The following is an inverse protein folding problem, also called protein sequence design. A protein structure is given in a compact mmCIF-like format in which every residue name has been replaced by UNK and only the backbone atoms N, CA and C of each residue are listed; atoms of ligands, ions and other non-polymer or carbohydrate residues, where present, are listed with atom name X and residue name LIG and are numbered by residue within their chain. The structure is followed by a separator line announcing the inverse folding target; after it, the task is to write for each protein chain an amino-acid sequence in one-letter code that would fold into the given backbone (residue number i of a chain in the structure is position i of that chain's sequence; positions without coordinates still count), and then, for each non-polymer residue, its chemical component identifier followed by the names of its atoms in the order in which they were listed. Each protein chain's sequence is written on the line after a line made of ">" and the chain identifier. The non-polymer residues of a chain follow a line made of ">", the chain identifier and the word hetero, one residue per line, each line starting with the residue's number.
data_IF_776754308881
#
_entry.id   IF_776754308881
#
_cell.length_a   1.000
_cell.length_b   1.000
_cell.length_c   1.000
_cell.angle_alpha   90.00
_cell.angle_beta   90.00
_cell.angle_gamma   90.00
#
_symmetry.space_group_name_H-M   'P 1'
#
loop_
_entity.id
_entity.type
_entity.pdbx_description
1 polymer ?
#
# COMPACT_ATOMS: atom_id res chain seq x y z
N UNK A 1 -6.05 -15.08 -19.69
CA UNK A 1 -6.57 -14.07 -20.62
C UNK A 1 -8.07 -13.42 -19.62
N UNK A 2 -7.62 -12.11 -19.51
CA UNK A 2 -8.71 -11.29 -18.54
C UNK A 2 -9.95 -10.82 -19.92
N UNK A 3 -11.01 -11.62 -20.31
CA UNK A 3 -11.89 -11.33 -21.21
C UNK A 3 -12.43 -9.81 -20.82
N UNK A 4 -12.39 -8.96 -21.36
CA UNK A 4 -13.31 -8.23 -21.48
C UNK A 4 -14.50 -8.27 -21.96
N UNK A 5 -15.52 -8.27 -20.89
CA UNK A 5 -16.51 -9.34 -20.77
C UNK A 5 -17.28 -7.80 -21.60
N UNK A 6 -17.29 -6.87 -22.57
CA UNK A 6 -18.18 -5.77 -23.19
C UNK A 6 -18.94 -6.33 -23.23
N UNK A 7 -20.37 -5.60 -23.20
CA UNK A 7 -21.98 -5.49 -23.23
C UNK A 7 -22.39 -7.28 -22.72
N UNK A 8 -21.50 -7.70 -21.42
CA UNK A 8 -22.26 -8.55 -21.18
C UNK A 8 -23.58 -8.13 -19.98
N UNK A 9 -24.51 -9.03 -19.71
CA UNK A 9 -25.78 -8.58 -19.01
C UNK A 9 -24.76 -9.14 -17.63
N UNK A 10 -25.94 -8.37 -16.72
CA UNK A 10 -25.45 -8.83 -14.84
C UNK A 10 -25.66 -10.05 -14.84
N UNK A 11 -26.24 -10.87 -15.64
CA UNK A 11 -26.72 -12.28 -15.10
C UNK A 11 -25.56 -13.30 -15.97
N UNK A 12 -24.85 -12.57 -17.50
CA UNK A 12 -23.68 -13.15 -17.61
C UNK A 12 -22.27 -13.28 -16.58
N UNK A 13 -22.30 -12.02 -16.31
CA UNK A 13 -21.05 -11.51 -15.36
C UNK A 13 -21.07 -12.24 -13.76
N UNK A 14 -22.64 -12.52 -13.60
CA UNK A 14 -22.57 -13.41 -12.12
C UNK A 14 -22.51 -15.00 -12.50
N UNK A 15 -22.88 -15.32 -13.60
CA UNK A 15 -22.81 -16.79 -13.98
C UNK A 15 -20.99 -16.78 -14.18
N UNK A 16 -20.36 -15.58 -14.85
CA UNK A 16 -18.53 -15.99 -14.98
C UNK A 16 -18.45 -16.12 -13.44
N UNK A 17 -18.61 -15.21 -12.59
CA UNK A 17 -18.34 -15.94 -11.47
C UNK A 17 -18.70 -17.10 -10.62
N UNK A 18 -19.43 -17.40 -10.62
CA UNK A 18 -20.14 -18.86 -10.55
C UNK A 18 -19.01 -19.75 -10.85
N UNK A 19 -19.17 -19.78 -12.15
CA UNK A 19 -18.44 -20.62 -13.05
C UNK A 19 -16.75 -21.26 -12.39
N UNK A 20 -16.56 -19.88 -12.18
CA UNK A 20 -14.94 -20.13 -11.46
C UNK A 20 -14.79 -21.19 -10.38
N UNK A 21 -16.19 -21.43 -9.83
CA UNK A 21 -15.85 -22.35 -8.38
C UNK A 21 -15.25 -23.63 -8.66
N UNK A 22 -15.78 -24.14 -10.07
CA UNK A 22 -15.17 -24.65 -10.81
C UNK A 22 -13.84 -25.31 -10.98
N UNK A 23 -13.36 -24.31 -10.84
CA UNK A 23 -11.38 -23.85 -11.21
C UNK A 23 -11.13 -24.03 -10.09
N UNK A 24 -11.27 -23.11 -8.97
CA UNK A 24 -10.96 -23.01 -7.69
C UNK A 24 -11.87 -22.73 -6.80
N UNK A 25 -12.52 -24.19 -6.16
CA UNK A 25 -13.63 -24.27 -5.06
C UNK A 25 -13.16 -23.34 -4.16
N UNK A 26 -14.49 -22.67 -3.13
CA UNK A 26 -14.24 -21.68 -2.08
C UNK A 26 -12.88 -21.94 -1.29
N UNK A 27 -13.53 -23.21 -0.39
CA UNK A 27 -12.94 -24.09 0.32
C UNK A 27 -11.29 -24.36 0.22
N UNK A 28 -10.69 -23.99 -1.33
CA UNK A 28 -9.14 -24.41 -1.59
C UNK A 28 -8.52 -23.36 -1.46
N UNK A 29 -8.76 -22.33 -1.33
CA UNK A 29 -8.23 -20.91 -0.79
C UNK A 29 -7.32 -21.07 0.66
N UNK A 30 -7.13 -22.26 1.27
CA UNK A 30 -7.08 -23.14 2.67
C UNK A 30 -5.48 -23.42 2.61
N UNK A 31 -5.00 -23.80 1.07
CA UNK A 31 -3.71 -23.83 0.90
C UNK A 31 -2.19 -22.99 0.97
N UNK A 32 -1.41 -23.28 1.82
CA UNK A 32 -0.36 -22.66 1.22
C UNK A 32 0.55 -24.04 1.20
N UNK A 33 1.70 -23.76 -0.06
CA UNK A 33 2.69 -24.81 -0.49
C UNK A 33 3.92 -23.40 -0.53
N UNK A 34 5.01 -23.62 0.41
CA UNK A 34 6.27 -23.22 0.40
C UNK A 34 7.27 -23.81 -0.52
N UNK A 35 7.07 -25.08 -0.21
CA UNK A 35 8.20 -26.27 -0.92
C UNK A 35 7.67 -26.18 -3.00
N UNK A 36 6.70 -25.30 -3.38
CA UNK A 36 6.54 -25.17 -4.77
C UNK A 36 7.45 -23.77 -5.02
N UNK A 37 7.67 -22.97 -4.59
CA UNK A 37 8.48 -21.33 -3.96
C UNK A 37 9.71 -21.61 -5.28
N UNK A 38 9.55 -20.93 -5.79
CA UNK A 38 11.21 -21.18 -7.42
C UNK A 38 11.96 -20.83 -6.90
N UNK A 39 12.76 -20.37 -5.54
CA UNK A 39 13.59 -19.75 -5.18
C UNK A 39 13.22 -19.84 -3.23
N UNK A 40 14.35 -19.88 -2.60
CA UNK A 40 14.48 -19.57 -0.65
C UNK A 40 13.82 -17.88 -0.47
N UNK A 41 13.30 -18.23 0.37
CA UNK A 41 12.86 -16.71 0.72
C UNK A 41 13.72 -15.72 0.61
N UNK A 42 15.20 -15.90 1.27
CA UNK A 42 16.52 -15.38 1.48
C UNK A 42 16.95 -14.98 0.02
N UNK A 43 16.44 -15.91 -0.58
CA UNK A 43 17.27 -15.63 -2.28
C UNK A 43 16.22 -14.80 -2.80
N UNK A 44 14.92 -14.85 -2.58
CA UNK A 44 14.32 -13.85 -3.41
C UNK A 44 13.86 -12.29 -2.62
N UNK A 45 14.78 -12.42 -1.02
CA UNK A 45 14.92 -10.91 -0.69
C UNK A 45 15.96 -10.58 -1.30
N UNK A 46 17.08 -11.39 -1.22
CA UNK A 46 18.34 -10.86 -1.87
C UNK A 46 18.32 -10.47 -2.93
N UNK A 47 17.60 -10.82 -4.02
CA UNK A 47 16.91 -10.32 -5.40
C UNK A 47 16.93 -8.89 -5.26
N UNK A 48 15.95 -9.05 -4.30
CA UNK A 48 15.28 -7.34 -4.44
C UNK A 48 16.38 -6.05 -3.65
N UNK A 49 16.94 -6.78 -3.39
CA UNK A 49 18.17 -5.42 -3.02
C UNK A 49 19.02 -5.56 -3.75
N UNK A 50 19.01 -6.21 -4.80
CA UNK A 50 20.11 -5.33 -6.04
C UNK A 50 20.07 -4.23 -6.38
N UNK A 51 19.02 -3.31 -6.66
CA UNK A 51 18.70 -1.95 -7.06
C UNK A 51 18.79 -1.14 -6.17
N UNK A 52 18.82 -1.37 -4.73
CA UNK A 52 18.80 -0.60 -3.86
C UNK A 52 20.34 0.10 -3.19
N UNK A 53 19.85 1.34 -2.72
CA UNK A 53 21.37 2.04 -2.23
C UNK A 53 22.19 1.48 -1.02
N UNK A 54 23.45 1.31 -1.62
CA UNK A 54 24.03 -0.09 -0.76
C UNK A 54 24.10 0.53 0.42
N UNK A 55 24.31 1.89 1.27
CA UNK A 55 24.69 2.22 2.65
C UNK A 55 22.71 2.42 3.41
N UNK A 56 22.07 1.69 2.48
CA UNK A 56 21.21 1.25 3.47
C UNK A 56 19.68 -0.18 3.52
N UNK A 57 20.91 -1.13 2.85
CA UNK A 57 20.75 -2.35 2.92
C UNK A 57 20.47 -2.95 4.37
N UNK A 58 21.33 -2.69 4.92
CA UNK A 58 21.79 -3.46 5.97
C UNK A 58 20.38 -2.68 7.23
N UNK A 59 20.23 -1.64 6.96
CA UNK A 59 19.02 -1.03 7.92
C UNK A 59 17.45 -1.55 7.38
N UNK A 60 17.80 -1.64 5.85
CA UNK A 60 16.47 -2.96 5.42
C UNK A 60 16.24 -4.37 6.28
N UNK A 61 17.66 -4.37 6.17
CA UNK A 61 17.67 -6.19 6.67
C UNK A 61 17.24 -5.81 8.38
N UNK A 62 17.55 -5.25 9.33
CA UNK A 62 17.39 -4.65 10.42
C UNK A 62 15.84 -4.65 10.93
N UNK A 63 15.30 -3.79 10.07
CA UNK A 63 13.72 -3.51 9.75
C UNK A 63 12.71 -4.88 9.70
N UNK A 64 13.32 -5.57 9.02
CA UNK A 64 12.97 -6.78 8.84
C UNK A 64 12.83 -7.54 9.84
N UNK A 65 14.13 -7.91 10.46
CA UNK A 65 14.72 -8.83 11.49
C UNK A 65 14.01 -8.64 13.02
N UNK A 66 13.67 -7.01 12.63
CA UNK A 66 12.50 -6.84 14.57
C UNK A 66 11.38 -7.30 14.46
N UNK A 67 10.33 -7.80 14.04
CA UNK A 67 9.35 -8.84 14.19
C UNK A 67 9.19 -10.06 12.90
N UNK A 68 8.59 -10.66 13.32
CA UNK A 68 7.49 -11.32 11.69
C UNK A 68 6.44 -10.66 11.49
N UNK A 69 5.99 -9.60 11.80
CA UNK A 69 5.30 -8.26 11.03
C UNK A 69 5.64 -7.53 10.00
N UNK A 70 7.30 -7.29 10.50
CA UNK A 70 8.34 -6.47 9.83
C UNK A 70 8.91 -6.84 8.62
N UNK A 71 9.39 -8.29 8.55
CA UNK A 71 9.36 -9.21 7.72
C UNK A 71 8.07 -8.93 6.65
N UNK A 72 7.60 -9.45 7.01
CA UNK A 72 6.07 -9.42 6.01
C UNK A 72 5.80 -8.50 5.24
N UNK A 73 6.02 -6.96 5.68
CA UNK A 73 6.21 -5.89 5.11
C UNK A 73 7.27 -5.81 4.16
N UNK A 74 8.42 -6.07 4.75
CA UNK A 74 9.29 -5.86 3.70
C UNK A 74 9.88 -6.97 2.93
N UNK A 75 9.02 -7.98 2.66
CA UNK A 75 9.23 -9.16 1.94
C UNK A 75 7.83 -9.95 1.23
N UNK A 76 7.55 -8.62 0.38
CA UNK A 76 6.24 -8.50 -0.80
C UNK A 76 6.36 -9.58 -1.62
N UNK A 77 7.62 -9.42 -2.34
CA UNK A 77 8.34 -10.44 -3.02
C UNK A 77 7.98 -12.05 -2.85
N UNK A 78 8.13 -12.48 -1.94
CA UNK A 78 8.43 -13.67 -1.20
C UNK A 78 6.86 -14.10 -1.10
N UNK A 79 5.58 -13.25 -0.55
CA UNK A 79 4.27 -13.89 -0.88
C UNK A 79 4.17 -13.88 -2.48
N UNK A 80 4.56 -12.59 -2.83
CA UNK A 80 4.30 -13.02 -4.30
C UNK A 80 4.95 -14.14 -5.01
N UNK A 81 5.96 -14.66 -5.09
CA UNK A 81 6.07 -16.06 -5.30
C UNK A 81 5.51 -16.96 -5.11
N UNK A 82 5.32 -17.25 -3.73
CA UNK A 82 4.62 -17.99 -2.76
C UNK A 82 2.75 -18.45 -3.73
N UNK A 83 2.11 -16.82 -3.99
CA UNK A 83 0.81 -17.25 -4.70
C UNK A 83 1.08 -17.32 -5.95
N UNK A 84 1.84 -17.44 -6.88
CA UNK A 84 2.06 -17.81 -8.28
C UNK A 84 1.92 -19.32 -8.37
N UNK A 85 2.17 -20.01 -7.52
CA UNK A 85 2.42 -21.21 -7.40
C UNK A 85 0.88 -21.96 -7.07
N UNK A 86 -0.11 -21.02 -6.36
CA UNK A 86 -1.13 -21.66 -6.06
C UNK A 86 -2.30 -21.34 -7.07
N UNK A 87 -3.16 -22.30 -7.14
CA UNK A 87 -4.52 -21.92 -8.52
C UNK A 87 -4.94 -20.43 -7.97
N UNK A 88 -5.46 -19.80 -9.00
CA UNK A 88 -5.84 -18.76 -9.11
C UNK A 88 -7.88 -18.99 -9.65
N UNK A 89 -8.56 -17.78 -9.35
CA UNK A 89 -9.67 -17.78 -9.97
C UNK A 89 -9.93 -17.66 -11.27
N UNK A 90 -8.56 -16.90 -12.00
CA UNK A 90 -8.77 -15.90 -12.85
C UNK A 90 -9.99 -14.89 -12.77
N UNK A 91 -10.31 -14.38 -11.22
CA UNK A 91 -10.74 -12.82 -12.10
C UNK A 91 -10.01 -11.78 -11.13
N UNK A 92 -10.12 -10.89 -12.41
CA UNK A 92 -9.11 -9.66 -12.04
C UNK A 92 -9.80 -8.96 -11.26
N UNK A 93 -8.93 -7.60 -10.80
CA UNK A 93 -9.25 -6.32 -10.38
C UNK A 93 -8.05 -5.88 -10.27
N UNK A 94 -7.60 -4.39 -9.96
CA UNK A 94 -6.38 -3.99 -9.92
C UNK A 94 -6.06 -4.27 -8.28
N UNK A 95 -5.03 -5.24 -8.08
CA UNK A 95 -4.60 -4.81 -6.31
C UNK A 95 -3.75 -4.01 -5.92
N UNK A 96 -3.91 -3.45 -5.02
CA UNK A 96 -3.19 -2.29 -3.56
C UNK A 96 -1.62 -3.34 -4.13
N UNK A 97 -1.99 -4.75 -4.36
CA UNK A 97 -0.20 -5.67 -4.02
C UNK A 97 0.16 -5.58 -2.36
N UNK A 98 0.44 -4.83 -1.74
CA UNK A 98 0.82 -4.85 -0.42
C UNK A 98 -0.32 -4.56 1.05
N UNK A 99 -1.17 -5.37 0.70
CA UNK A 99 -2.39 -5.83 1.35
C UNK A 99 -2.33 -5.98 3.08
N UNK A 100 -1.81 -4.99 3.82
CA UNK A 100 -1.65 -5.50 5.71
C UNK A 100 -2.01 -4.29 5.99
N UNK A 101 -2.36 -4.68 7.35
CA UNK A 101 -3.37 -3.83 8.54
C UNK A 101 -2.58 -2.43 8.28
N UNK A 102 -1.49 -2.02 8.53
CA UNK A 102 -0.63 -0.88 8.37
C UNK A 102 -0.39 -0.37 7.16
N UNK A 103 -1.21 -0.51 5.66
CA UNK A 103 -1.30 -0.37 4.90
C UNK A 103 -2.78 0.55 4.47
N UNK A 104 -3.34 0.83 5.60
CA UNK A 104 -4.23 2.05 5.70
C UNK A 104 -4.27 2.86 6.37
N UNK A 105 -4.72 4.39 6.43
CA UNK A 105 -4.52 5.12 6.89
C UNK A 105 -5.11 6.03 6.68
N UNK A 106 -5.44 7.23 7.65
CA UNK A 106 -5.42 8.92 7.37
C UNK A 106 -4.94 9.63 6.31
N UNK A 107 -5.43 10.51 5.72
CA UNK A 107 -4.93 11.68 4.89
C UNK A 107 -6.14 12.43 4.68
N UNK A 108 -5.85 13.81 4.05
CA UNK A 108 -6.36 14.62 4.11
C UNK A 108 -7.10 14.36 2.31
N UNK A 109 -7.86 15.00 2.41
CA UNK A 109 -9.13 14.16 0.78
C UNK A 109 -8.79 15.37 0.27
N UNK A 110 -8.81 15.81 -1.45
CA UNK A 110 -8.81 17.13 -2.30
C UNK A 110 -9.71 18.06 -1.46
N UNK A 111 -11.12 18.17 -1.09
CA UNK A 111 -11.42 19.25 -0.25
C UNK A 111 -11.64 19.18 1.16
N UNK A 112 -9.95 18.47 1.36
CA UNK A 112 -9.28 19.21 2.87
C UNK A 112 -10.02 18.29 3.69
N UNK A 113 -11.19 17.27 4.14
CA UNK A 113 -11.43 16.17 4.35
C UNK A 113 -10.47 15.03 4.93
N UNK A 114 -10.25 14.75 6.47
CA UNK A 114 -9.70 13.54 6.35
C UNK A 114 -10.64 12.17 6.27
N UNK A 115 -10.12 11.64 5.10
CA UNK A 115 -10.30 10.49 4.96
C UNK A 115 -9.60 9.28 5.77
N UNK A 116 -10.15 7.72 5.53
CA UNK A 116 -9.38 6.77 6.03
C UNK A 116 -9.45 6.05 4.92
N UNK A 117 -7.93 5.50 4.15
CA UNK A 117 -8.06 4.38 2.93
C UNK A 117 -6.82 3.87 3.12
N UNK A 118 -6.57 2.74 1.85
CA UNK A 118 -5.51 2.25 1.85
C UNK A 118 -4.29 3.37 1.14
N UNK A 119 -3.17 3.31 1.59
CA UNK A 119 -2.28 4.26 1.38
C UNK A 119 -0.97 3.89 0.60
N UNK A 120 -1.07 2.73 0.59
CA UNK A 120 0.58 2.12 -0.03
C UNK A 120 0.33 1.07 -1.17
N UNK A 121 0.55 1.85 -2.98
CA UNK A 121 0.59 0.90 -4.17
C UNK A 121 1.56 1.38 -4.75
N UNK A 122 2.71 0.64 -3.99
CA UNK A 122 4.05 0.55 -4.65
C UNK A 122 4.21 -1.01 -5.55
N UNK A 123 3.19 -1.69 -4.95
CA UNK A 123 3.01 -3.12 -5.47
C UNK A 123 1.83 -3.36 -6.59
N UNK A 124 1.33 -2.23 -6.91
CA UNK A 124 -0.42 -2.30 -7.44
C UNK A 124 0.05 -2.94 -9.11
N UNK A 125 -1.09 -3.59 -9.31
CA UNK A 125 -1.20 -4.38 -10.28
C UNK A 125 -2.18 -5.13 -11.11
N UNK A 126 -2.63 -5.34 -12.07
CA UNK A 126 -4.01 -6.28 -12.38
C UNK A 126 -3.46 -7.53 -11.97
N UNK A 127 -4.44 -8.23 -10.89
CA UNK A 127 -4.04 -9.33 -10.81
C UNK A 127 -5.53 -10.08 -10.00
N UNK A 128 -5.45 -11.70 -9.71
CA UNK A 128 -5.96 -12.33 -8.91
C UNK A 128 -7.23 -11.23 -7.68
N UNK A 129 -8.02 -10.83 -7.68
CA UNK A 129 -8.26 -10.43 -6.15
C UNK A 129 -8.75 -10.70 -5.14
N UNK A 130 -8.19 -12.54 -5.35
CA UNK A 130 -7.89 -13.38 -4.06
C UNK A 130 -6.70 -12.76 -3.16
N UNK A 131 -5.39 -12.58 -4.16
CA UNK A 131 -3.98 -12.39 -3.75
C UNK A 131 -3.92 -11.42 -2.74
N UNK A 132 -4.46 -10.11 -2.96
CA UNK A 132 -4.56 -9.10 -1.65
C UNK A 132 -5.69 -9.49 0.11
N UNK A 133 -6.60 -9.97 -0.88
CA UNK A 133 -7.04 -10.70 0.36
C UNK A 133 -6.23 -11.95 1.30
N UNK A 134 -5.58 -12.98 0.47
CA UNK A 134 -4.72 -13.52 1.06
C UNK A 134 -3.11 -13.03 1.84
N UNK A 135 -3.02 -11.76 1.24
CA UNK A 135 -2.25 -11.08 2.23
C UNK A 135 -2.90 -10.45 3.50
N UNK A 136 -3.69 -9.64 3.43
CA UNK A 136 -4.41 -9.29 4.31
C UNK A 136 -4.76 -10.38 5.28
N UNK A 137 -5.43 -11.47 4.91
CA UNK A 137 -5.42 -12.30 5.98
C UNK A 137 -4.51 -13.06 6.72
N UNK A 138 -2.85 -13.23 5.92
CA UNK A 138 -1.79 -13.71 6.77
C UNK A 138 -1.56 -12.04 8.02
N UNK A 139 -1.61 -11.07 7.24
CA UNK A 139 -1.57 -9.61 8.22
C UNK A 139 -1.95 -9.59 9.17
N UNK A 140 -3.65 -9.58 9.21
CA UNK A 140 -4.53 -10.22 10.30
C UNK A 140 -3.95 -10.99 11.55
N UNK A 141 -3.28 -12.20 11.30
CA UNK A 141 -3.03 -13.05 11.82
C UNK A 141 -1.95 -12.45 13.12
N UNK A 142 -0.50 -12.11 12.13
CA UNK A 142 0.51 -11.41 12.88
C UNK A 142 0.50 -10.77 13.27
N UNK A 143 -0.59 -9.37 13.15
CA UNK A 143 -0.77 -8.07 14.01
C UNK A 143 -1.57 -8.87 14.96
N UNK A 144 -2.40 -9.58 14.63
CA UNK A 144 -3.08 -10.38 16.09
C UNK A 144 -2.35 -10.48 16.98
N UNK A 145 -1.00 -11.68 16.26
CA UNK A 145 -0.05 -12.23 17.35
C UNK A 145 0.82 -11.20 17.97
N UNK A 146 1.08 -10.03 17.47
CA UNK A 146 2.22 -8.80 17.76
C UNK A 146 1.23 -8.02 18.74
N UNK A 147 0.27 -8.08 18.84
CA UNK A 147 -0.85 -7.52 19.80
C UNK A 147 -1.45 -8.27 20.95
N UNK A 148 -0.99 -9.56 21.20
CA UNK A 148 -1.02 -10.67 22.03
C UNK A 148 -2.53 -11.61 22.02
N UNK A 149 -2.96 -11.38 20.76
CA UNK A 149 -4.19 -12.13 20.70
C UNK A 149 -3.64 -13.94 20.15
N UNK A 150 -4.57 -14.36 20.64
CA UNK A 150 -4.60 -16.17 20.49
C UNK A 150 -4.38 -16.26 19.15
N UNK A 151 -4.45 -17.35 17.77
CA UNK A 151 -4.64 -17.61 17.02
C UNK A 151 -6.33 -17.83 16.76
N UNK A 152 -7.05 -18.24 17.91
CA UNK A 152 -8.70 -18.34 17.39
C UNK A 152 -9.27 -16.86 17.13
N UNK A 153 -8.64 -16.00 18.31
CA UNK A 153 -8.91 -14.61 18.14
C UNK A 153 -8.66 -13.66 16.56
N UNK A 154 -7.77 -14.13 16.05
CA UNK A 154 -7.05 -13.64 14.70
C UNK A 154 -7.73 -14.69 13.86
N UNK A 155 -8.12 -15.92 13.79
CA UNK A 155 -8.74 -16.40 12.81
C UNK A 155 -10.24 -15.90 12.66
N UNK A 156 -10.81 -15.43 13.80
CA UNK A 156 -12.06 -14.30 14.32
C UNK A 156 -12.20 -13.10 13.39
N UNK A 157 -10.94 -12.51 13.38
CA UNK A 157 -10.85 -11.11 12.30
C UNK A 157 -10.92 -11.48 11.42
N UNK A 158 -9.68 -12.54 10.91
CA UNK A 158 -10.14 -13.03 9.14
C UNK A 158 -11.16 -12.72 8.62
N UNK A 159 -11.87 -14.27 9.28
CA UNK A 159 -13.30 -14.03 8.93
C UNK A 159 -14.31 -13.17 8.71
N UNK A 160 -14.14 -12.14 10.17
CA UNK A 160 -14.99 -10.53 9.87
C UNK A 160 -14.33 -9.94 8.82
N UNK A 161 -12.79 -9.94 8.30
CA UNK A 161 -12.72 -8.98 7.49
C UNK A 161 -13.07 -9.42 5.92
N UNK A 162 -13.03 -10.79 5.62
CA UNK A 162 -13.84 -11.59 4.56
C UNK A 162 -14.85 -11.05 4.39
N UNK A 163 -15.37 -11.79 5.67
CA UNK A 163 -16.92 -11.93 6.15
C UNK A 163 -17.92 -10.51 5.50
N UNK A 164 -17.17 -9.21 5.85
CA UNK A 164 -17.69 -7.68 5.52
C UNK A 164 -17.07 -7.58 4.10
N UNK A 165 -15.96 -8.00 3.53
CA UNK A 165 -15.89 -7.48 1.95
C UNK A 165 -17.10 -8.54 1.08
N UNK A 166 -17.18 -9.98 1.44
CA UNK A 166 -18.19 -10.81 1.01
C UNK A 166 -19.55 -9.69 0.64
N UNK A 167 -19.98 -9.56 1.95
CA UNK A 167 -21.03 -8.66 2.24
C UNK A 167 -20.97 -7.18 1.70
N UNK A 168 -20.30 -6.61 1.18
CA UNK A 168 -19.46 -5.13 0.59
C UNK A 168 -20.11 -5.28 -1.14
N UNK A 169 -19.01 -6.72 -1.36
CA UNK A 169 -19.23 -7.09 -2.91
C UNK A 169 -20.64 -7.37 -3.14
N UNK A 170 -21.78 -7.77 -2.33
CA UNK A 170 -22.94 -8.02 -2.65
C UNK A 170 -23.47 -7.12 -2.40
N UNK A 171 -23.28 -6.01 -1.67
CA UNK A 171 -23.98 -4.77 -2.06
C UNK A 171 -23.95 -4.17 -3.23
N UNK A 172 -22.53 -3.74 -3.96
CA UNK A 172 -22.23 -3.58 -5.14
C UNK A 172 -22.93 -4.20 -5.96
N UNK A 173 -23.07 -5.47 -6.03
CA UNK A 173 -23.67 -6.40 -7.28
C UNK A 173 -25.07 -5.44 -7.51
N UNK A 174 -25.74 -4.48 -6.33
CA UNK A 174 -26.98 -4.56 -6.44
C UNK A 174 -27.12 -2.80 -6.74
N UNK A 175 -25.80 -2.10 -6.79
CA UNK A 175 -26.05 -0.54 -7.11
C UNK A 175 -25.64 -0.41 -9.09
N UNK A 176 -26.16 0.69 -8.89
CA UNK A 176 -25.32 1.17 -10.16
C UNK A 176 -23.96 1.53 -10.32
N UNK A 177 -23.31 1.50 -11.20
CA UNK A 177 -21.83 1.25 -11.17
C UNK A 177 -21.69 2.83 -11.12
N UNK A 178 -22.36 3.94 -11.33
CA UNK A 178 -22.22 5.48 -10.65
C UNK A 178 -22.14 5.45 -9.67
N UNK A 179 -23.11 4.46 -8.37
CA UNK A 179 -22.89 4.57 -6.87
C UNK A 179 -22.02 3.82 -6.38
N UNK A 180 -21.23 3.10 -7.44
CA UNK A 180 -20.56 1.80 -6.47
C UNK A 180 -18.76 2.88 -7.04
N UNK A 181 -18.85 3.51 -7.94
CA UNK A 181 -17.61 3.95 -8.48
C UNK A 181 -17.49 5.77 -7.50
N UNK A 182 -18.81 5.96 -6.73
CA UNK A 182 -18.79 7.19 -5.84
C UNK A 182 -18.88 7.07 -4.32
N UNK A 183 -19.19 5.83 -3.99
CA UNK A 183 -19.31 4.90 -2.57
C UNK A 183 -18.12 5.04 -1.68
N UNK A 184 -18.24 6.11 -0.70
CA UNK A 184 -17.11 6.30 0.38
C UNK A 184 -17.55 5.44 1.64
N UNK A 185 -16.51 5.03 2.72
CA UNK A 185 -16.75 4.51 3.47
C UNK A 185 -16.86 5.44 5.00
N UNK A 186 -18.43 5.57 5.40
CA UNK A 186 -18.51 6.72 6.47
C UNK A 186 -18.33 6.19 7.60
N UNK A 187 -18.33 4.73 7.79
CA UNK A 187 -18.71 3.82 9.19
C UNK A 187 -17.04 4.13 10.16
N UNK A 188 -16.06 4.54 9.47
CA UNK A 188 -14.73 4.93 10.05
C UNK A 188 -14.79 5.19 11.67
N UNK A 189 -15.32 6.54 11.96
CA UNK A 189 -15.15 6.62 13.29
C UNK A 189 -15.81 5.55 14.27
N UNK A 190 -16.46 4.39 13.68
CA UNK A 190 -16.69 3.46 14.71
C UNK A 190 -15.85 2.46 15.07
N UNK A 191 -14.74 2.22 14.51
CA UNK A 191 -13.38 1.54 15.23
C UNK A 191 -12.27 2.27 15.82
N UNK A 192 -12.12 2.45 16.94
CA UNK A 192 -11.51 3.21 17.55
C UNK A 192 -9.99 3.18 17.25
N UNK A 193 -9.06 2.31 16.52
CA UNK A 193 -8.24 2.29 15.93
C UNK A 193 -7.92 3.34 14.82
N UNK A 194 -9.31 3.45 13.79
CA UNK A 194 -9.08 4.24 13.11
C UNK A 194 -9.67 6.00 13.15
N UNK A 195 -10.40 5.82 14.31
CA UNK A 195 -10.77 7.19 15.12
C UNK A 195 -8.79 8.10 15.41
N UNK A 196 -8.37 6.98 16.46
CA UNK A 196 -6.75 7.70 16.50
C UNK A 196 -6.11 7.76 15.68
N UNK A 197 -6.46 6.89 14.67
CA UNK A 197 -5.45 7.79 13.67
C UNK A 197 -5.64 8.97 12.78
N UNK A 198 -7.41 9.06 12.80
CA UNK A 198 -8.06 10.63 12.22
C UNK A 198 -7.22 11.53 13.44
N UNK A 199 -7.11 10.99 14.67
CA UNK A 199 -7.03 12.12 15.61
C UNK A 199 -5.39 12.70 15.48
N UNK A 200 -4.51 11.48 14.89
CA UNK A 200 -3.45 11.94 14.91
C UNK A 200 -3.04 12.66 13.86
N UNK A 201 -3.76 11.95 12.00
CA UNK A 201 -3.95 13.19 11.06
C UNK A 201 -4.01 14.48 11.61
N UNK A 202 -5.35 14.79 12.22
CA UNK A 202 -5.60 16.25 12.41
C UNK A 202 -4.56 17.54 13.02
N UNK A 203 -3.67 16.68 13.71
CA UNK A 203 -2.21 17.34 14.34
C UNK A 203 -0.70 16.85 12.58
N UNK A 204 -1.33 16.28 11.81
CA UNK A 204 -0.53 15.99 10.97
C UNK A 204 -0.28 17.22 9.88
N UNK A 205 -0.04 18.46 10.18
CA UNK A 205 -0.35 19.69 8.93
C UNK A 205 -0.13 19.66 8.56
N UNK A 206 0.38 20.53 7.07
CA UNK A 206 1.56 20.68 6.60
C UNK A 206 2.57 21.95 7.67
N UNK A 207 2.49 22.69 8.07
CA UNK A 207 3.04 23.68 9.27
C UNK A 207 3.94 22.61 10.85
N UNK A 208 2.89 21.42 11.00
CA UNK A 208 3.93 20.47 11.81
C UNK A 208 4.92 19.80 10.95
N UNK A 209 4.50 19.37 9.94
CA UNK A 209 5.47 19.01 8.81
C UNK A 209 7.02 19.66 8.31
N UNK A 210 6.89 20.91 8.36
CA UNK A 210 7.70 22.32 8.35
C UNK A 210 8.50 22.26 9.24
N UNK A 211 8.04 22.21 10.96
CA UNK A 211 8.37 22.18 12.03
C UNK A 211 9.42 20.83 12.40
N UNK A 212 8.66 19.38 11.80
CA UNK A 212 9.28 18.09 11.85
C UNK A 212 10.59 18.09 11.36
N UNK A 213 10.29 18.26 9.77
CA UNK A 213 11.60 17.91 8.58
C UNK A 213 12.38 19.19 8.41
N UNK A 214 12.34 20.44 9.27
CA UNK A 214 12.98 21.23 8.96
C UNK A 214 13.66 22.18 9.73
N UNK A 215 15.17 22.86 9.98
CA UNK A 215 15.49 24.30 10.12
C UNK A 215 15.81 25.49 9.29
N UNK A 216 15.41 26.56 10.68
CA UNK A 216 15.96 27.89 10.05
C UNK A 216 17.24 27.97 9.83
N UNK A 217 17.58 28.77 8.56
CA UNK A 217 18.98 28.84 8.48
C UNK A 217 20.09 29.73 9.57
N UNK A 218 19.07 30.60 10.08
CA UNK A 218 19.76 31.22 11.49
C UNK A 218 18.49 31.43 12.27
N UNK A 219 18.76 32.15 13.37
CA UNK A 219 17.91 32.76 14.86
C UNK A 219 16.89 33.56 14.22
N UNK A 220 17.25 34.68 13.23
CA UNK A 220 16.22 35.74 12.51
C UNK A 220 15.44 35.58 12.57
N UNK A 221 14.18 36.17 13.34
CA UNK A 221 12.27 35.60 12.38
C UNK A 221 12.57 35.89 10.47
N UNK A 222 11.51 35.29 10.18
CA UNK A 222 11.89 35.04 8.80
C UNK A 222 12.78 34.30 7.96
N UNK A 223 14.18 33.67 8.67
CA UNK A 223 15.22 32.93 8.28
C UNK A 223 14.64 32.08 7.00
N UNK A 224 15.27 31.58 5.77
CA UNK A 224 14.57 30.55 5.07
C UNK A 224 15.13 29.23 5.78
N UNK A 225 14.31 28.50 5.81
CA UNK A 225 14.15 26.57 6.21
C UNK A 225 15.03 26.02 5.22
N UNK A 226 15.58 25.06 6.03
CA UNK A 226 16.09 23.87 5.40
C UNK A 226 16.08 22.52 5.80
N UNK A 227 16.11 21.12 4.95
CA UNK A 227 15.31 20.29 6.07
C UNK A 227 16.86 19.89 6.72
N UNK A 228 16.60 19.16 7.80
CA UNK A 228 17.48 18.48 9.10
C UNK A 228 18.23 17.91 8.57
N UNK A 229 19.38 17.44 9.29
CA UNK A 229 20.33 16.22 8.54
C UNK A 229 20.55 15.40 10.10
N UNK A 230 19.70 14.58 9.90
CA UNK A 230 19.06 13.14 10.09
C UNK A 230 19.63 12.35 10.10
N UNK A 231 20.97 11.66 9.25
CA UNK A 231 21.27 10.31 8.70
C UNK A 231 20.87 8.86 9.68
N UNK A 232 20.47 7.88 9.25
CA UNK A 232 20.19 7.58 7.62
C UNK A 232 19.00 8.47 7.50
N UNK A 233 17.66 8.93 8.14
CA UNK A 233 16.39 8.65 8.13
C UNK A 233 16.12 10.19 7.01
N UNK A 234 16.86 11.15 7.56
CA UNK A 234 16.48 12.27 6.58
C UNK A 234 18.19 13.29 6.24
N UNK A 235 18.05 13.07 5.05
CA UNK A 235 19.72 13.79 4.83
C UNK A 235 19.44 15.32 3.92
N UNK A 236 19.71 16.29 4.20
CA UNK A 236 19.52 17.48 3.26
C UNK A 236 20.62 17.38 2.19
N UNK A 237 19.92 17.75 0.77
CA UNK A 237 20.48 17.39 -0.52
C UNK A 237 20.93 18.50 -1.43
N UNK A 238 21.67 18.96 -1.88
CA UNK A 238 22.27 20.15 -2.24
C UNK A 238 23.30 19.77 -3.61
N UNK A 239 23.88 20.90 -4.17
CA UNK A 239 24.67 20.79 -5.42
C UNK A 239 24.04 20.11 -6.66
N UNK A 240 24.44 19.39 -7.48
CA UNK A 240 24.57 19.13 -8.53
C UNK A 240 23.07 17.98 -8.54
N UNK A 241 23.16 17.13 -7.14
CA UNK A 241 21.88 16.26 -6.66
C UNK A 241 20.89 16.79 -6.45
N UNK A 242 20.57 17.81 -6.13
CA UNK A 242 19.56 18.99 -5.87
C UNK A 242 18.71 19.61 -7.16
N UNK A 243 20.10 19.99 -7.73
CA UNK A 243 19.48 20.46 -9.03
C UNK A 243 18.67 18.88 -10.31
N UNK A 244 19.68 17.97 -10.18
CA UNK A 244 18.89 16.92 -11.27
C UNK A 244 17.42 16.71 -10.34
N UNK A 245 17.46 16.37 -9.16
CA UNK A 245 15.54 16.27 -8.34
C UNK A 245 14.61 17.14 -8.99
N UNK A 246 15.37 18.65 -8.53
CA UNK A 246 14.68 19.59 -8.77
C UNK A 246 13.97 19.77 -10.34
N UNK A 247 15.02 19.41 -11.11
CA UNK A 247 15.10 19.35 -12.96
C UNK A 247 13.88 18.37 -12.86
N UNK A 248 13.52 17.52 -12.05
CA UNK A 248 12.62 16.45 -12.28
C UNK A 248 10.70 16.98 -12.27
N UNK A 249 10.73 18.14 -11.78
CA UNK A 249 9.46 19.17 -11.57
C UNK A 249 9.03 19.27 -12.71
N UNK A 250 9.64 19.68 -13.99
CA UNK A 250 9.30 20.15 -15.37
C UNK A 250 8.39 19.31 -16.09
N UNK A 251 9.24 17.94 -16.03
CA UNK A 251 7.85 16.79 -16.56
C UNK A 251 7.21 16.16 -15.98
N UNK A 252 7.01 16.26 -14.48
CA UNK A 252 6.11 15.64 -13.43
C UNK A 252 4.88 16.94 -13.33
N UNK A 253 5.33 18.42 -14.16
CA UNK A 253 4.61 19.29 -14.26
C UNK A 253 3.20 18.95 -15.44
N UNK A 254 4.01 18.49 -16.58
CA UNK A 254 3.14 18.17 -17.59
C UNK A 254 2.05 17.13 -17.36
N UNK A 255 2.61 16.17 -16.38
CA UNK A 255 1.79 15.05 -15.63
C UNK A 255 0.22 15.31 -15.10
N UNK A 256 0.30 16.37 -14.61
CA UNK A 256 -0.58 17.02 -13.87
C UNK A 256 -2.04 17.23 -14.24
N UNK A 257 -3.07 17.42 -14.16
CA UNK A 257 -4.65 18.36 -14.68
C UNK A 257 -3.70 19.78 -14.86
N UNK A 258 -4.48 20.41 -15.98
CA UNK A 258 -4.57 22.09 -15.88
C UNK A 258 -4.70 22.68 -14.74
N UNK A 259 -5.26 22.78 -14.08
CA UNK A 259 -5.84 23.53 -12.73
C UNK A 259 -5.09 23.00 -11.50
N UNK A 260 -4.55 21.38 -11.75
CA UNK A 260 -3.39 21.68 -10.68
C UNK A 260 -2.19 22.16 -10.87
N UNK A 261 -1.99 21.80 -12.21
CA UNK A 261 -0.19 22.81 -12.77
C UNK A 261 -0.59 24.23 -12.44
N UNK A 262 -1.46 24.92 -12.68
CA UNK A 262 -2.23 26.52 -12.36
C UNK A 262 -1.63 26.61 -10.71
N UNK A 263 -2.16 25.46 -9.74
CA UNK A 263 -2.19 25.50 -8.35
C UNK A 263 -0.30 25.48 -8.08
N UNK A 264 -0.28 24.46 -8.60
CA UNK A 264 1.52 23.90 -8.28
C UNK A 264 2.36 25.32 -8.86
N UNK A 265 2.56 25.82 -9.90
CA UNK A 265 2.55 27.23 -10.59
C UNK A 265 3.01 28.61 -9.08
N UNK A 266 2.03 28.50 -8.15
CA UNK A 266 2.28 28.97 -6.66
C UNK A 266 3.11 29.36 -5.84
N UNK A 267 3.68 27.77 -6.09
CA UNK A 267 4.50 27.09 -5.06
C UNK A 267 6.29 27.25 -6.02
N UNK A 268 6.84 27.61 -4.61
CA UNK A 268 8.52 27.69 -5.08
C UNK A 268 8.97 26.65 -4.56
N UNK A 269 10.04 26.13 -5.12
CA UNK A 269 11.02 25.13 -4.42
C UNK A 269 12.12 25.26 -3.37
N UNK A 270 12.22 25.27 -2.35
CA UNK A 270 12.65 26.10 -1.70
C UNK A 270 14.73 25.25 -1.09
N UNK A 271 14.38 23.78 -0.82
CA UNK A 271 14.95 23.18 -0.61
C UNK A 271 14.84 21.26 -0.75
N UNK A 272 15.81 20.37 -1.26
CA UNK A 272 15.37 19.16 -1.06
C UNK A 272 16.09 18.39 0.15
N UNK A 273 15.48 16.75 0.06
CA UNK A 273 15.37 16.04 1.15
C UNK A 273 15.86 14.52 0.60
N UNK A 274 16.49 13.54 1.47
CA UNK A 274 16.53 12.51 1.22
C UNK A 274 15.70 11.72 2.54
N UNK A 275 14.85 10.90 2.24
CA UNK A 275 13.89 10.03 3.02
C UNK A 275 13.92 8.51 2.97
N UNK A 276 14.09 8.23 4.44
CA UNK A 276 13.64 6.92 4.19
C UNK A 276 12.68 6.48 5.20
N UNK A 277 11.98 5.72 4.25
CA UNK A 277 10.34 5.55 4.52
C UNK A 277 10.06 3.74 4.50
N UNK A 278 9.20 3.67 5.08
CA UNK A 278 8.33 2.30 4.79
C UNK A 278 9.33 0.63 5.68
N UNK A 279 8.95 0.04 5.33
CA UNK A 279 9.79 -1.40 5.26
C UNK A 279 10.20 -2.03 4.00
N UNK A 280 9.15 -2.28 3.00
CA UNK A 280 9.41 -2.08 2.04
C UNK A 280 10.18 -1.82 1.05
N UNK A 281 10.20 -0.52 1.00
CA UNK A 281 10.52 0.50 0.39
C UNK A 281 11.90 0.62 0.74
N UNK A 282 12.69 0.92 2.10
CA UNK A 282 14.01 0.78 2.70
C UNK A 282 14.80 0.96 1.62
N UNK A 283 16.35 1.82 0.95
CA UNK A 283 16.86 1.93 0.44
C UNK A 283 16.54 1.94 -1.57
N UNK A 284 15.23 1.92 -1.86
CA UNK A 284 14.90 2.64 -2.78
C UNK A 284 15.31 4.92 -2.61
N UNK A 285 15.29 5.14 -3.84
CA UNK A 285 15.15 6.62 -3.79
C UNK A 285 14.17 7.16 -2.96
N UNK A 286 14.29 7.93 -2.27
CA UNK A 286 12.75 9.15 -1.45
C UNK A 286 13.59 10.21 -1.38
N UNK A 287 13.08 11.33 -2.48
CA UNK A 287 12.98 12.43 -2.31
C UNK A 287 11.92 13.49 -2.23
N UNK A 288 12.55 14.44 -1.16
CA UNK A 288 11.39 15.14 -0.73
C UNK A 288 11.58 16.75 -0.87
N UNK A 289 10.91 17.49 -1.59
CA UNK A 289 10.99 19.03 -1.87
C UNK A 289 10.45 19.79 -0.70
N UNK A 290 10.46 20.91 -0.50
CA UNK A 290 10.02 21.57 0.37
C UNK A 290 9.61 22.61 -0.28
N UNK A 291 8.17 23.53 -0.43
CA UNK A 291 8.18 24.59 -1.31
C UNK A 291 7.46 25.28 -0.64
N UNK A 292 7.42 26.50 -0.51
CA UNK A 292 6.54 28.09 0.07
C UNK A 292 5.98 28.60 -1.07
N UNK A 293 4.63 28.78 -1.00
CA UNK A 293 3.38 29.37 -1.60
C UNK A 293 3.32 30.85 -1.35
N UNK A 294 2.18 31.57 -0.53
CA UNK A 294 1.94 32.40 -0.02
C UNK A 294 2.89 32.94 0.86
N UNK A 295 4.27 32.25 1.47
CA UNK A 295 4.92 33.08 2.62
C UNK A 295 5.68 31.91 2.80
N UNK A 296 6.69 31.56 3.84
CA UNK A 296 7.15 30.89 4.78
C UNK A 296 5.74 29.79 5.66
N UNK A 297 4.79 30.32 5.60
CA UNK A 297 3.77 29.72 6.39
C UNK A 297 2.56 29.17 5.59
N UNK A 298 3.11 29.04 4.16
CA UNK A 298 1.80 28.04 3.53
C UNK A 298 3.21 27.46 2.89
N UNK A 299 3.74 25.94 3.69
CA UNK A 299 4.29 25.11 2.96
C UNK A 299 4.33 24.00 2.42
N UNK A 300 4.87 23.44 1.46
CA UNK A 300 4.20 22.07 0.44
C UNK A 300 5.26 21.43 0.50
N UNK A 301 4.91 19.87 0.66
CA UNK A 301 5.68 19.33 0.35
C UNK A 301 5.39 18.06 -0.02
N UNK A 302 6.22 18.09 -1.36
CA UNK A 302 6.56 16.94 -2.25
C UNK A 302 7.35 15.57 -2.05
N UNK A 303 6.80 14.27 -2.38
CA UNK A 303 7.64 13.19 -2.34
C UNK A 303 8.01 13.11 -3.48
N UNK A 304 9.27 12.63 -3.96
CA UNK A 304 9.41 11.62 -5.09
C UNK A 304 9.96 10.68 -4.64
N UNK A 305 9.38 9.55 -5.07
CA UNK A 305 9.89 8.61 -4.86
C UNK A 305 9.83 7.31 -5.79
N UNK A 306 11.08 6.29 -6.13
CA UNK A 306 11.62 5.39 -6.85
C UNK A 306 10.97 4.69 -6.86
N UNK A 307 10.01 4.12 -7.74
CA UNK A 307 9.38 3.44 -8.17
C UNK A 307 9.76 1.80 -8.76
N UNK A 308 9.99 0.94 -8.71
CA UNK A 308 10.34 -0.19 -9.29
C UNK A 308 9.19 -1.28 -9.69
N UNK A 309 9.75 -2.13 -10.88
CA UNK A 309 8.46 -2.99 -10.95
C UNK A 309 7.88 -3.80 -9.78
N UNK A 310 6.72 -3.98 -9.94
CA UNK A 310 5.93 -5.07 -8.90
C UNK A 310 6.24 -6.39 -8.40
N UNK A 311 6.17 -6.80 -7.22
CA UNK A 311 6.80 -7.68 -7.11
C UNK A 311 5.87 -9.06 -7.62
N UNK A 312 4.71 -8.96 -7.99
CA UNK A 312 4.03 -9.90 -9.00
C UNK A 312 4.24 -9.07 -10.58
N UNK A 313 4.88 -8.64 -11.32
CA UNK A 313 5.16 -8.54 -12.38
C UNK A 313 5.74 -9.53 -13.13
N UNK A 314 6.64 -11.00 -12.51
CA UNK A 314 6.60 -11.84 -12.56
C UNK A 314 6.31 -12.87 -13.01
N UNK A 315 5.17 -13.04 -12.22
CA UNK A 315 4.40 -14.02 -12.31
C UNK A 315 2.74 -13.75 -12.27
N UNK A 316 2.47 -12.38 -13.33
CA UNK A 316 1.62 -12.10 -14.15
C UNK A 316 1.43 -11.70 -15.61
N UNK A 317 1.99 -12.73 -16.61
CA UNK A 317 2.03 -12.55 -17.88
C UNK A 317 1.11 -11.72 -18.45
N UNK A 318 -0.40 -11.89 -18.06
CA UNK A 318 -0.87 -10.85 -18.52
C UNK A 318 -1.43 -9.69 -18.24
N UNK A 319 -0.20 -9.16 -16.77
CA UNK A 319 -0.56 -8.11 -16.42
C UNK A 319 0.62 -7.39 -18.02
N UNK A 320 0.58 -5.94 -18.43
CA UNK A 320 1.54 -5.38 -19.42
C UNK A 320 2.19 -4.58 -18.82
N UNK A 321 3.51 -5.48 -19.32
CA UNK A 321 4.55 -4.08 -18.34
C UNK A 321 4.43 -3.11 -18.44
N UNK A 322 4.37 -2.21 -17.05
CA UNK A 322 4.53 -0.68 -17.11
C UNK A 322 5.78 0.00 -17.94
N UNK A 323 5.15 0.63 -19.08
CA UNK A 323 5.95 2.03 -19.42
C UNK A 323 6.56 2.35 -18.52
N UNK A 324 5.73 2.94 -17.45
CA UNK A 324 6.70 3.73 -16.12
C UNK A 324 6.25 3.11 -14.89
N UNK A 325 7.14 2.74 -14.10
CA UNK A 325 6.73 2.60 -12.59
C UNK A 325 5.99 3.63 -11.63
N UNK A 326 6.01 4.82 -11.58
CA UNK A 326 5.56 5.64 -11.16
C UNK A 326 3.94 5.50 -11.93
N UNK A 327 4.30 6.12 -12.83
CA UNK A 327 2.45 5.56 -13.94
C UNK A 327 1.79 4.55 -13.26
N UNK A 328 2.07 3.74 -13.42
CA UNK A 328 1.43 2.42 -12.74
C UNK A 328 1.08 2.32 -11.36
N UNK A 329 1.58 3.17 -10.76
CA UNK A 329 1.43 3.20 -8.81
C UNK A 329 0.76 4.25 -9.05
N UNK A 330 0.39 5.52 -9.94
CA UNK A 330 -0.56 6.51 -9.78
C UNK A 330 -1.94 6.41 -10.49
N UNK A 331 -1.20 5.58 -11.43
CA UNK A 331 -3.15 5.07 -11.93
C UNK A 331 -4.12 4.38 -11.56
N UNK A 332 -3.00 3.26 -10.63
CA UNK A 332 -3.21 2.03 -10.00
C UNK A 332 -4.30 2.57 -8.66
N UNK A 333 -3.60 3.66 -8.04
CA UNK A 333 -3.80 4.33 -6.77
C UNK A 333 -5.57 4.85 -7.44
N UNK A 334 -5.23 5.57 -8.09
CA UNK A 334 -6.73 6.05 -9.01
C UNK A 334 -7.77 4.92 -9.14
N UNK A 335 -7.12 4.04 -9.91
CA UNK A 335 -8.18 2.99 -9.87
C UNK A 335 -8.98 2.50 -8.65
N UNK A 336 -8.34 2.53 -7.51
CA UNK A 336 -8.57 1.78 -5.74
C UNK A 336 -9.44 3.27 -5.36
N UNK A 337 -8.61 4.13 -5.30
CA UNK A 337 -9.23 5.21 -4.55
C UNK A 337 -9.96 6.12 -5.16
N UNK A 338 -11.42 6.89 -4.39
CA UNK A 338 -12.10 7.95 -5.07
C UNK A 338 -11.65 9.13 -4.88
N UNK A 339 -10.88 9.41 -3.90
CA UNK A 339 -9.85 10.59 -3.30
C UNK A 339 -8.38 10.44 -3.76
N UNK A 340 -7.87 10.58 -4.55
CA UNK A 340 -6.28 10.68 -4.34
C UNK A 340 -5.72 11.69 -4.36
N UNK A 341 -4.42 12.41 -3.59
CA UNK A 341 -3.94 13.40 -3.97
C UNK A 341 -3.93 14.08 -4.89
N UNK A 342 -4.11 15.25 -4.94
CA UNK A 342 -3.99 16.08 -6.03
C UNK A 342 -3.29 16.49 -6.67
N UNK A 343 -1.84 16.10 -6.43
CA UNK A 343 -0.30 16.35 -6.89
C UNK A 343 0.13 15.04 -7.07
N UNK A 344 -0.86 13.66 -7.45
CA UNK A 344 -0.53 12.50 -7.58
C UNK A 344 -0.09 12.39 -8.82
N UNK A 345 0.84 12.02 -9.24
CA UNK A 345 1.73 12.10 -10.80
C UNK A 345 2.97 11.59 -10.70
N UNK A 346 3.50 11.58 -11.78
CA UNK A 346 4.72 10.44 -11.58
C UNK A 346 6.24 11.79 -12.74
N UNK A 347 7.01 11.27 -12.60
CA UNK A 347 8.07 11.80 -13.36
C UNK A 347 9.38 10.81 -13.17
N UNK A 348 10.55 11.44 -14.08
CA UNK A 348 12.09 10.85 -13.98
C UNK A 348 13.04 11.85 -12.92
N UNK A 349 13.89 11.00 -12.61
CA UNK A 349 15.39 11.65 -12.00
C UNK A 349 16.18 11.02 -12.98
N UNK A 350 17.39 11.47 -13.80
CA UNK A 350 17.98 10.88 -14.65
C UNK A 350 17.29 10.08 -15.97
N UNK A 351 17.64 8.39 -15.38
CA UNK A 351 16.85 6.95 -15.71
C UNK A 351 16.19 6.41 -15.18
N UNK A 352 16.09 6.87 -14.08
CA UNK A 352 14.36 6.24 -12.96
C UNK A 352 13.75 6.69 -12.44
N UNK A 353 12.26 5.96 -12.73
CA UNK A 353 10.96 6.03 -12.60
C UNK A 353 10.79 6.30 -11.15
N UNK A 354 9.44 7.48 -10.84
CA UNK A 354 9.35 8.26 -9.67
C UNK A 354 7.87 8.17 -9.54
N UNK A 355 7.38 8.19 -8.60
CA UNK A 355 5.50 8.70 -8.27
C UNK A 355 6.28 9.96 -7.59
N UNK A 356 5.52 10.80 -7.96
CA UNK A 356 4.82 12.17 -7.21
C UNK A 356 4.07 12.47 -6.61
N UNK A 357 3.49 13.22 -5.50
CA UNK A 357 2.71 13.30 -4.63
C UNK A 357 3.15 14.07 -2.87
N UNK A 358 2.14 14.15 -2.30
CA UNK A 358 2.05 15.60 -1.31
C UNK A 358 2.57 13.79 -0.01
N UNK A 359 3.42 14.66 0.75
CA UNK A 359 4.36 13.68 1.56
C UNK A 359 3.16 14.28 2.97
N UNK A 360 3.16 13.19 3.53
CA UNK A 360 2.54 13.29 4.81
C UNK A 360 1.38 14.19 4.96
N UNK A 361 0.62 14.76 4.21
CA UNK A 361 -0.42 15.41 4.25
C UNK A 361 -1.51 14.66 5.47
N UNK A 362 -1.54 15.85 6.77
CA UNK A 362 -2.33 14.74 7.53
C UNK A 362 -2.59 13.29 7.55
N UNK A 363 -1.10 12.76 7.63
CA UNK A 363 -0.72 11.19 7.71
C UNK A 363 -1.34 10.77 9.28
N UNK A 364 -2.39 9.64 9.04
CA UNK A 364 -2.56 9.09 10.22
C UNK A 364 -2.13 7.68 10.13
N UNK A 365 -2.02 6.73 11.05
CA UNK A 365 -1.64 5.30 10.70
C UNK A 365 -2.10 4.75 12.18
N UNK A 366 -2.91 3.38 11.76
CA UNK A 366 -2.57 2.35 13.17
C UNK A 366 -2.01 1.79 12.98
N UNK A 367 -1.50 1.58 14.92
CA UNK A 367 -0.55 0.89 15.48
C UNK A 367 -0.95 -0.18 16.02
N UNK A 368 0.25 -1.74 15.92
CA UNK A 368 -0.57 -2.97 16.00
C UNK A 368 -0.97 -2.91 17.66
N UNK A 369 -0.28 -2.03 18.40
CA UNK A 369 -0.71 -2.52 19.78
C UNK A 369 -2.14 -1.38 20.17
N UNK A 370 -2.68 -0.93 19.22
CA UNK A 370 -4.01 -0.04 18.91
C UNK A 370 -4.91 -1.40 18.77
N UNK A 371 -4.40 -2.50 18.25
CA UNK A 371 -5.58 -3.75 17.62
C UNK A 371 -6.02 -4.75 19.14
N UNK A 372 -5.47 -4.39 20.31
CA UNK A 372 -5.54 -5.35 21.30
C UNK A 372 -7.09 -5.47 21.53
N UNK A 373 -7.30 -6.60 22.57
CA UNK A 373 -8.92 -6.85 22.91
C UNK A 373 -9.77 -6.75 21.93
N UNK A 374 -10.87 -6.09 21.35
CA UNK A 374 -11.87 -6.10 20.74
C UNK A 374 -11.71 -5.16 19.25
N UNK A 375 -10.60 -4.83 19.07
CA UNK A 375 -10.01 -3.35 18.04
C UNK A 375 -9.73 -4.50 16.66
N UNK A 376 -9.45 -5.27 17.38
CA UNK A 376 -8.68 -6.13 15.76
C UNK A 376 -10.10 -6.19 15.14
N UNK A 377 -10.62 -7.13 16.09
CA UNK A 377 -12.39 -7.39 14.90
C UNK A 377 -12.76 -6.02 14.12
N UNK A 378 -12.95 -4.77 15.11
CA UNK A 378 -13.86 -3.78 14.39
C UNK A 378 -12.94 -3.20 13.68
N UNK A 379 -11.38 -3.23 13.23
CA UNK A 379 -10.20 -2.95 12.15
C UNK A 379 -10.31 -3.85 11.40
N UNK A 380 -10.65 -5.33 11.36
CA UNK A 380 -10.26 -6.34 10.34
C UNK A 380 -11.53 -5.43 9.52
N UNK A 381 -12.64 -5.83 10.43
CA UNK A 381 -13.83 -5.38 9.33
C UNK A 381 -13.89 -4.00 8.26
N UNK A 382 -13.30 -3.27 8.71
CA UNK A 382 -13.21 -2.06 8.15
C UNK A 382 -11.98 -2.37 6.91
N UNK A 383 -11.09 -2.97 7.52
CA UNK A 383 -10.04 -3.49 6.05
C UNK A 383 -10.92 -4.23 4.94
N UNK A 384 -11.58 -5.17 5.46
CA UNK A 384 -12.28 -5.90 4.18
C UNK A 384 -13.38 -5.02 3.32
N UNK A 385 -13.55 -3.94 4.48
CA UNK A 385 -14.70 -2.96 3.52
C UNK A 385 -13.90 -2.20 2.20
N UNK A 386 -12.70 -1.55 2.60
CA UNK A 386 -11.89 -0.67 2.12
C UNK A 386 -11.12 -1.46 0.83
N UNK A 387 -11.15 -2.70 0.77
CA UNK A 387 -10.69 -3.29 0.04
C UNK A 387 -11.59 -4.04 -1.01
N UNK A 388 -12.52 -4.06 -0.35
CA UNK A 388 -13.73 -4.24 -0.98
C UNK A 388 -14.43 -3.03 -1.95
N UNK A 389 -14.22 -2.07 -1.79
CA UNK A 389 -14.37 -0.62 -2.52
C UNK A 389 -13.64 -0.42 -3.31
N UNK A 390 -12.25 -0.50 -3.25
CA UNK A 390 -11.21 -0.87 -4.34
C UNK A 390 -11.42 -1.75 -5.11
N UNK A 391 -11.41 -2.86 -5.14
CA UNK A 391 -11.64 -3.80 -5.39
C UNK A 391 -13.27 -3.65 -6.80
N UNK A 392 -13.94 -3.13 -6.21
CA UNK A 392 -15.12 -2.65 -6.67
C UNK A 392 -15.47 -2.02 -7.78
N UNK A 393 -14.17 -0.75 -7.50
CA UNK A 393 -13.96 0.03 -8.66
C UNK A 393 -13.07 0.01 -9.78
N UNK A 394 -12.61 -0.74 -9.73
CA UNK A 394 -11.24 -1.74 -10.52
C UNK A 394 -11.56 -2.84 -10.78
N UNK A 395 -12.57 -3.91 -10.42
CA UNK A 395 -12.99 -4.97 -10.96
C UNK A 395 -14.69 -4.75 -11.10
N UNK A 396 -14.75 -6.35 -11.03
CA UNK A 396 -16.29 -6.27 -11.57
C UNK A 396 -17.08 -6.98 -10.06
N UNK A 397 -17.83 -5.99 -9.37
CA UNK A 397 -18.53 -6.83 -8.23
C UNK A 397 -19.70 -8.05 -8.36
N UNK A 398 -20.40 -7.84 -10.05
CA UNK A 398 -21.18 -9.05 -10.05
C UNK A 398 -20.23 -9.94 -10.57
N UNK A 399 -19.11 -10.39 -10.97
CA UNK A 399 -18.25 -11.76 -11.19
C UNK A 399 -17.90 -11.65 -9.48
N UNK A 400 -17.56 -11.03 -8.95
CA UNK A 400 -16.52 -11.40 -7.60
C UNK A 400 -17.50 -11.76 -6.25
N UNK A 401 -18.59 -11.29 -6.66
CA UNK A 401 -20.28 -11.50 -5.65
C UNK A 401 -20.47 -12.77 -6.44
N UNK A 402 -20.38 -13.39 -7.83
CA UNK A 402 -20.83 -14.64 -8.32
C UNK A 402 -19.99 -15.52 -7.69
N UNK A 403 -18.62 -15.24 -7.50
CA UNK A 403 -17.70 -16.38 -6.64
C UNK A 403 -17.73 -16.42 -5.26
N UNK A 404 -18.38 -15.67 -4.95
CA UNK A 404 -17.80 -15.63 -3.49
C UNK A 404 -19.00 -16.28 -3.14
N UNK A 405 -20.42 -15.49 -3.46
CA UNK A 405 -21.87 -16.26 -2.80
C UNK A 405 -21.94 -15.67 -1.33
N UNK A 406 -22.90 -16.59 -0.76
CA UNK A 406 -23.54 -16.20 0.21
C UNK A 406 -23.17 -16.98 1.41
N UNK A 407 -22.20 -18.26 1.27
CA UNK A 407 -21.68 -18.74 2.43
C UNK A 407 -20.39 -18.60 3.26
N UNK A 408 -20.07 -18.97 4.47
CA UNK A 408 -19.01 -18.71 5.35
C UNK A 408 -17.41 -19.80 4.74
N UNK A 409 -17.63 -20.54 4.03
CA UNK A 409 -16.58 -21.53 2.97
C UNK A 409 -15.27 -20.73 3.05
N UNK A 410 -15.62 -19.71 2.17
CA UNK A 410 -14.83 -18.60 1.35
C UNK A 410 -13.72 -18.21 2.67
N UNK A 411 -14.38 -16.98 3.64
CA UNK A 411 -13.77 -16.51 4.67
C UNK A 411 -13.03 -17.85 5.62
N UNK A 412 -13.85 -18.79 6.06
CA UNK A 412 -12.69 -19.90 6.55
C UNK A 412 -11.49 -20.56 6.07
N UNK A 413 -11.98 -20.48 4.53
CA UNK A 413 -11.02 -21.29 3.97
C UNK A 413 -9.28 -19.97 4.07
N UNK A 414 -9.82 -18.65 3.82
CA UNK A 414 -8.77 -17.77 4.13
C UNK A 414 -8.54 -17.46 5.26
N UNK A 415 -9.29 -17.74 6.60
CA UNK A 415 -8.99 -17.52 7.69
C UNK A 415 -7.44 -18.87 8.09
N UNK A 416 -8.15 -19.74 7.81
CA UNK A 416 -7.16 -21.14 7.95
C UNK A 416 -5.76 -20.53 6.51
N UNK A 417 -5.62 -20.13 5.30
CA UNK A 417 -4.54 -19.67 4.77
C UNK A 417 -3.99 -18.60 5.59
N UNK A 418 -4.65 -17.64 6.54
CA UNK A 418 -3.86 -16.62 7.07
C UNK A 418 -3.33 -17.38 7.98
N UNK A 419 -3.52 -18.51 8.89
CA UNK A 419 -2.64 -18.78 9.72
C UNK A 419 -1.62 -19.25 9.29
N UNK A 420 -1.76 -20.35 8.67
CA UNK A 420 -0.84 -21.18 8.02
C UNK A 420 0.33 -20.36 7.55
N UNK A 421 0.02 -19.05 6.51
CA UNK A 421 0.98 -18.23 5.86
C UNK A 421 1.79 -17.32 6.94
N UNK A 422 0.99 -17.41 8.70
CA UNK A 422 1.90 -16.24 9.13
C UNK A 422 2.75 -17.25 10.02
N UNK A 423 2.49 -18.69 10.14
CA UNK A 423 3.26 -19.45 10.63
C UNK A 423 4.69 -19.94 9.74
N UNK A 424 4.32 -19.83 8.19
CA UNK A 424 5.69 -19.97 7.48
C UNK A 424 6.20 -18.62 7.12
N UNK A 425 5.52 -17.06 7.55
CA UNK A 425 6.44 -15.96 7.71
C UNK A 425 6.97 -16.09 8.64
N UNK A 426 6.90 -16.75 9.66
CA UNK A 426 7.43 -16.48 10.82
C UNK A 426 8.76 -17.38 10.98
N UNK A 427 8.92 -18.50 9.84
CA UNK A 427 9.72 -19.19 9.30
C UNK A 427 10.66 -18.42 8.47
N UNK A 428 10.40 -17.99 7.86
CA UNK A 428 11.27 -17.28 6.89
C UNK A 428 11.94 -16.01 7.62
N UNK A 429 11.42 -15.29 8.36
CA UNK A 429 11.94 -14.52 9.65
C UNK A 429 12.83 -14.90 10.15
N UNK A 430 12.54 -16.24 10.75
CA UNK A 430 13.69 -16.85 11.64
C UNK A 430 14.91 -17.29 10.26
N UNK A 431 14.64 -17.72 9.25
CA UNK A 431 16.10 -17.50 8.23
C UNK A 431 16.85 -16.52 8.06
N UNK A 432 16.07 -15.63 7.91
CA UNK A 432 16.51 -14.04 7.86
C UNK A 432 17.44 -13.93 8.98
N UNK A 433 17.22 -13.78 10.34
CA UNK A 433 17.75 -13.84 10.96
C UNK A 433 18.94 -14.65 11.21
N UNK A 434 18.72 -16.23 11.35
CA UNK A 434 20.12 -17.04 11.37
C UNK A 434 20.98 -16.71 9.81
N UNK A 435 20.62 -15.93 9.31
CA UNK A 435 21.64 -15.70 7.76
C UNK A 435 22.67 -14.37 8.11
N UNK A 436 22.76 -13.57 9.22
CA UNK A 436 23.24 -12.86 9.87
C UNK A 436 23.53 -11.35 9.43
N UNK A 437 22.48 -11.38 8.24
CA UNK A 437 22.55 -10.18 7.22
C UNK A 437 22.01 -9.13 8.13
N UNK A 438 20.94 -9.40 8.88
CA UNK A 438 20.78 -8.22 10.54
C UNK A 438 21.35 -7.91 11.43
N UNK A 439 22.82 -8.58 11.32
CA UNK A 439 23.73 -8.69 12.55
C UNK A 439 25.30 -7.73 12.22
N UNK A 440 25.24 -7.09 10.75
CA UNK A 440 26.41 -6.88 10.34
C UNK A 440 26.27 -5.34 10.97
N UNK A 441 27.14 -5.13 11.51
CA UNK A 441 28.13 -4.16 11.97
C UNK A 441 28.66 -3.57 10.91
N UNK A 442 27.84 -1.89 10.94
CA UNK A 442 28.36 -1.15 9.74
C UNK A 442 29.67 -0.49 10.12
#
# INVERSE_FOLDING_TARGET
>A
MFRNMHWATPEERRAFGQARRKQVGRHQHDTVDPKARPASALEIVNRSMRSRVPALKDLKYKLMAESPFGYFRGAAPVMAADLSQLPNTGIGSQLCGDAHVRNLGAYAAPDGRLVFDINDFDETIRGPFEWDLKRMSASLVLAGRAAGHKDGSSRRAVEACIGRYAEQMRAFSRMSNLEVNRFQVHRLGLAKPVQAALSKAERATPQHILQQLTLPASPRPGAHRHFKDAKPMLARITGARAALVLGALDPYREMLEQQRRHLLDFYRPVDVGFKVVGTGSVGLRDYCIYMEGNGPADPLFLQIKEEIASAYAPYLPDARPATHNGQRVAEGQRAMQIQTDPFLGWTHVGNRQFLVRQLNDHKGSVDIHDLAGANLRAYAEVCGELLARGHARSGDPLVISGYIGSGASFAEALAKFGVDYADQTEKDWEQLKKSGKAEKKS
#
